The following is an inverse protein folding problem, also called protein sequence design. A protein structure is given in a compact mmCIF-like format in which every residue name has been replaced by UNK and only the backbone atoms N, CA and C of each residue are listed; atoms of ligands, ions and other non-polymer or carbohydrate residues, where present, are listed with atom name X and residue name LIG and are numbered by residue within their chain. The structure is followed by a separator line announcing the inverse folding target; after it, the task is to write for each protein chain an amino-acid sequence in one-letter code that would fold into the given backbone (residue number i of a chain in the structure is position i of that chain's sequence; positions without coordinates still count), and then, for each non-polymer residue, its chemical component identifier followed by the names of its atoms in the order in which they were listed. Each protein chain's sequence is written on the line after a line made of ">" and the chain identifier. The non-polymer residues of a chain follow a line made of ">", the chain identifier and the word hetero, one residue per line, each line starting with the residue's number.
data_IF_481417290260
#
_entry.id   IF_481417290260
#
_cell.length_a   1.000
_cell.length_b   1.000
_cell.length_c   1.000
_cell.angle_alpha   90.00
_cell.angle_beta   90.00
_cell.angle_gamma   90.00
#
_symmetry.space_group_name_H-M   'P 1'
#
loop_
_entity.id
_entity.type
_entity.pdbx_description
1 polymer ?
#
# COMPACT_ATOMS: atom_id res chain seq x y z
N UNK A 1 12.26 11.88 33.41
CA UNK A 1 11.54 10.78 33.12
C UNK A 1 10.10 11.38 33.11
N UNK A 2 9.38 10.96 31.90
CA UNK A 2 8.30 10.94 31.36
C UNK A 2 7.90 11.29 29.39
N UNK A 3 8.45 9.85 29.17
CA UNK A 3 8.98 9.74 27.60
C UNK A 3 7.87 8.62 27.62
N UNK A 4 6.27 8.39 26.51
CA UNK A 4 6.04 7.09 26.34
C UNK A 4 7.03 6.68 25.36
N UNK A 5 6.49 5.58 25.72
CA UNK A 5 7.11 4.05 24.05
C UNK A 5 6.65 4.46 23.02
N UNK A 6 7.24 4.50 22.10
CA UNK A 6 6.91 4.35 20.73
C UNK A 6 6.08 3.46 20.52
N UNK A 7 4.62 3.96 19.13
CA UNK A 7 4.03 3.24 19.70
C UNK A 7 3.75 2.40 18.05
N UNK A 8 4.46 1.17 18.65
CA UNK A 8 4.93 -0.31 17.87
C UNK A 8 4.18 -1.98 18.15
N UNK A 9 3.93 -2.66 17.24
CA UNK A 9 3.36 -4.17 17.81
C UNK A 9 2.35 -4.01 18.52
N UNK A 10 1.33 -3.33 17.18
CA UNK A 10 0.06 -3.69 17.51
C UNK A 10 -0.62 -3.40 16.20
N UNK A 11 -2.25 -4.05 16.30
CA UNK A 11 -3.15 -4.10 15.08
C UNK A 11 -3.72 -2.57 14.13
N UNK A 12 -3.54 -2.21 13.49
CA UNK A 12 -4.37 -0.49 13.25
C UNK A 12 -4.98 -1.05 12.93
N UNK A 13 -6.13 -2.03 12.19
CA UNK A 13 -7.13 -2.43 12.14
C UNK A 13 -8.14 -3.00 12.77
N UNK A 14 -7.68 -3.62 13.83
CA UNK A 14 -8.27 -4.07 15.53
C UNK A 14 -8.48 -2.72 16.71
N UNK A 15 -7.26 -1.53 16.10
CA UNK A 15 -7.10 -0.38 17.36
C UNK A 15 -8.26 0.39 16.73
N UNK A 16 -8.93 0.16 15.26
CA UNK A 16 -9.91 1.68 14.49
C UNK A 16 -11.38 0.88 14.59
N UNK A 17 -12.31 1.04 15.25
CA UNK A 17 -13.71 0.66 15.64
C UNK A 17 -14.02 1.42 14.68
N UNK A 18 -14.32 2.77 14.02
CA UNK A 18 -14.96 3.63 12.66
C UNK A 18 -14.81 2.64 11.20
N UNK A 19 -12.97 2.33 11.24
CA UNK A 19 -12.90 1.38 10.25
C UNK A 19 -13.84 -0.09 9.89
N UNK A 20 -13.29 -0.69 11.15
CA UNK A 20 -14.51 -2.08 10.96
C UNK A 20 -15.62 -1.83 11.05
N UNK A 21 -16.66 -1.19 11.72
CA UNK A 21 -18.43 -1.01 11.63
C UNK A 21 -18.17 -0.62 9.79
N UNK A 22 -17.59 0.64 9.46
CA UNK A 22 -17.13 0.79 7.89
C UNK A 22 -17.15 -0.20 6.99
N UNK A 23 -16.50 -1.23 7.25
CA UNK A 23 -15.91 -2.57 6.50
C UNK A 23 -17.43 -3.73 6.46
N UNK A 24 -18.17 -3.71 7.31
CA UNK A 24 -18.94 -4.21 7.61
C UNK A 24 -20.41 -3.75 6.77
N UNK A 25 -20.34 -2.26 7.10
CA UNK A 25 -21.55 -1.60 6.57
C UNK A 25 -21.27 -1.44 5.12
N UNK A 26 -20.30 -1.37 4.35
CA UNK A 26 -20.43 -1.03 3.19
C UNK A 26 -20.21 -2.21 2.13
N UNK A 27 -20.29 -3.89 3.03
CA UNK A 27 -20.96 -5.03 2.56
C UNK A 27 -19.10 -6.00 2.51
N UNK A 28 -18.42 -5.40 2.36
CA UNK A 28 -16.89 -5.73 2.92
C UNK A 28 -16.40 -6.44 4.11
N UNK A 29 -17.38 -7.41 4.48
CA UNK A 29 -16.98 -8.22 5.92
C UNK A 29 -16.33 -8.97 5.62
N UNK A 30 -16.18 -9.89 4.09
CA UNK A 30 -15.39 -10.66 3.78
C UNK A 30 -13.82 -10.55 3.89
N UNK A 31 -13.85 -9.56 3.70
CA UNK A 31 -12.10 -8.89 3.52
C UNK A 31 -11.44 -8.65 5.01
N UNK A 32 -12.44 -8.99 6.22
CA UNK A 32 -12.15 -8.70 7.26
C UNK A 32 -10.20 -9.41 7.92
N UNK A 33 -9.91 -10.48 6.98
CA UNK A 33 -8.48 -11.38 7.43
C UNK A 33 -7.71 -10.45 6.64
N UNK A 34 -8.02 -9.71 5.58
CA UNK A 34 -6.85 -8.95 4.54
C UNK A 34 -6.76 -7.74 5.24
N UNK A 35 -7.56 -7.24 5.67
CA UNK A 35 -7.54 -6.06 6.19
C UNK A 35 -6.60 -5.98 7.93
N UNK A 36 -6.83 -7.04 8.12
CA UNK A 36 -6.46 -7.81 10.06
C UNK A 36 -4.79 -7.72 9.64
N UNK A 37 -4.50 -8.53 8.47
CA UNK A 37 -3.18 -9.31 8.50
C UNK A 37 -2.30 -7.74 7.91
N UNK A 38 -2.98 -7.32 7.01
CA UNK A 38 -2.39 -5.89 6.75
C UNK A 38 -2.28 -4.93 8.43
N UNK A 39 -3.06 -4.96 8.88
CA UNK A 39 -3.03 -4.28 10.30
C UNK A 39 -2.36 -4.67 11.38
N UNK A 40 -1.75 -5.59 11.06
CA UNK A 40 -0.69 -6.59 12.07
C UNK A 40 0.47 -6.38 11.20
N UNK A 41 0.74 -6.00 10.31
CA UNK A 41 1.91 -5.73 9.39
C UNK A 41 2.38 -4.44 9.73
N UNK A 42 1.60 -3.41 9.53
CA UNK A 42 1.38 -2.31 9.59
C UNK A 42 2.31 -1.81 10.61
N UNK A 43 1.85 -2.02 11.37
CA UNK A 43 2.24 -1.72 13.01
C UNK A 43 3.69 -2.38 13.45
N UNK A 44 3.93 -3.38 12.66
CA UNK A 44 5.49 -3.73 13.48
C UNK A 44 6.41 -2.65 12.91
N UNK A 45 8.17 -2.85 14.14
CA UNK A 45 8.27 -1.76 14.03
C UNK A 45 9.15 -1.53 12.33
N UNK A 46 9.53 -3.17 11.51
CA UNK A 46 10.24 -3.59 10.47
C UNK A 46 9.19 -2.30 9.53
N UNK A 47 7.77 -2.33 9.48
CA UNK A 47 7.47 -2.18 8.48
C UNK A 47 7.21 -0.18 8.52
N UNK A 48 7.31 0.40 9.78
CA UNK A 48 7.54 1.59 10.45
C UNK A 48 8.95 1.93 9.42
N UNK A 49 9.81 1.76 9.99
CA UNK A 49 10.85 1.27 9.32
C UNK A 49 10.83 1.53 8.04
N UNK A 50 10.44 0.94 7.45
CA UNK A 50 10.49 1.00 5.81
C UNK A 50 10.15 1.75 5.39
N UNK A 51 9.25 2.80 6.00
CA UNK A 51 8.24 3.95 5.20
C UNK A 51 9.50 4.90 5.70
N UNK A 52 10.17 4.84 6.69
CA UNK A 52 11.58 6.24 6.94
C UNK A 52 12.09 6.07 5.93
N UNK A 53 12.31 4.56 6.19
CA UNK A 53 14.04 4.77 5.05
C UNK A 53 13.41 4.88 3.30
N UNK A 54 12.32 4.75 2.79
CA UNK A 54 11.92 4.92 1.53
C UNK A 54 12.03 6.38 1.82
N UNK A 55 11.77 7.09 2.76
CA UNK A 55 11.13 8.45 2.51
C UNK A 55 12.87 9.23 2.92
N UNK A 56 13.57 9.12 3.66
CA UNK A 56 14.93 9.57 3.98
C UNK A 56 16.41 9.12 2.81
N UNK A 57 15.68 8.44 1.94
CA UNK A 57 16.84 7.58 0.72
C UNK A 57 15.60 7.78 -0.11
N UNK A 58 15.55 8.97 -0.72
CA UNK A 58 14.26 9.52 -2.17
C UNK A 58 15.14 8.57 -3.32
N UNK A 59 14.58 8.49 -4.56
CA UNK A 59 14.96 7.64 -5.50
C UNK A 59 15.66 8.60 -6.42
N UNK A 60 16.47 7.90 -7.09
CA UNK A 60 18.14 8.53 -8.14
C UNK A 60 17.30 8.27 -9.38
N UNK A 61 17.39 9.46 -10.34
CA UNK A 61 17.48 9.28 -11.98
C UNK A 61 19.00 8.79 -12.19
N UNK A 62 19.07 7.68 -12.80
CA UNK A 62 20.45 6.89 -13.81
C UNK A 62 20.09 7.54 -15.39
N UNK A 63 20.24 8.73 -15.52
CA UNK A 63 20.13 9.08 -17.21
C UNK A 63 21.12 8.06 -17.96
N UNK A 64 22.61 7.98 -17.76
CA UNK A 64 23.63 7.22 -18.82
C UNK A 64 23.87 6.47 -17.55
N UNK A 65 24.26 5.30 -18.43
CA UNK A 65 25.56 4.12 -17.67
C UNK A 65 26.56 4.92 -17.42
N UNK A 66 27.93 4.08 -17.46
CA UNK A 66 29.38 4.40 -16.88
C UNK A 66 30.15 4.59 -18.73
N UNK A 67 29.60 4.05 -19.01
CA UNK A 67 29.81 4.17 -21.02
C UNK A 67 29.26 5.57 -21.54
N UNK A 68 28.58 6.41 -20.80
CA UNK A 68 27.89 7.29 -21.43
C UNK A 68 26.49 6.92 -22.33
N UNK A 69 26.17 5.54 -22.53
CA UNK A 69 24.91 5.48 -23.00
C UNK A 69 23.96 5.56 -22.07
N UNK A 70 22.93 6.17 -22.73
CA UNK A 70 21.40 6.35 -22.16
C UNK A 70 20.71 5.53 -21.81
N UNK A 71 20.10 5.37 -20.88
CA UNK A 71 19.73 4.37 -19.83
C UNK A 71 18.08 4.62 -19.37
N UNK A 72 17.66 5.43 -18.78
CA UNK A 72 16.84 6.48 -18.34
C UNK A 72 15.90 5.60 -17.02
N UNK A 73 16.77 5.18 -16.43
CA UNK A 73 16.50 3.90 -15.10
C UNK A 73 15.91 5.19 -13.86
N UNK A 74 15.22 4.93 -12.50
CA UNK A 74 15.12 5.50 -11.65
C UNK A 74 15.79 4.00 -10.74
N UNK A 75 16.72 4.44 -9.83
CA UNK A 75 17.24 3.66 -8.86
C UNK A 75 16.05 4.26 -7.43
N UNK A 76 15.51 2.87 -6.78
CA UNK A 76 15.07 3.29 -5.67
C UNK A 76 15.36 2.59 -4.51
N UNK A 77 15.49 3.23 -2.92
CA UNK A 77 16.01 1.65 -2.04
C UNK A 77 15.10 0.74 -1.73
N UNK A 78 15.64 -0.20 -1.25
CA UNK A 78 15.19 -1.29 -0.93
C UNK A 78 13.93 -1.42 -0.17
N UNK A 79 13.74 -0.46 0.49
CA UNK A 79 12.53 -0.36 1.82
C UNK A 79 11.30 -0.47 0.40
N UNK A 80 11.26 1.02 -0.21
CA UNK A 80 10.07 0.82 -1.59
C UNK A 80 9.77 -0.22 -1.96
N UNK A 81 10.78 -0.98 -2.33
CA UNK A 81 10.33 -2.43 -2.85
C UNK A 81 9.40 -3.13 -1.80
N UNK A 82 10.10 -2.87 -0.65
CA UNK A 82 8.92 -4.25 0.36
C UNK A 82 8.20 -3.45 0.48
N UNK A 83 7.53 -2.28 1.00
CA UNK A 83 6.50 -1.18 0.51
C UNK A 83 5.27 -1.77 -0.51
N UNK A 84 6.19 -1.77 -1.79
CA UNK A 84 5.52 -1.94 -3.39
C UNK A 84 5.01 -3.33 -2.77
N UNK A 85 5.82 -4.54 -2.91
CA UNK A 85 5.28 -5.73 -2.45
C UNK A 85 4.53 -6.33 -2.04
N UNK A 86 4.60 -5.49 -0.91
CA UNK A 86 3.02 -5.90 0.07
C UNK A 86 2.18 -5.58 0.04
N UNK A 87 1.68 -4.11 -0.75
CA UNK A 87 0.71 -3.40 -1.48
C UNK A 87 0.24 -4.30 -2.61
N UNK A 88 1.15 -4.91 -3.88
CA UNK A 88 0.73 -5.81 -4.91
C UNK A 88 0.11 -6.95 -4.18
N UNK A 89 0.47 -7.57 -3.34
CA UNK A 89 0.79 -9.05 -3.11
C UNK A 89 -0.54 -9.61 -2.45
N UNK A 90 -1.16 -7.93 -1.77
CA UNK A 90 -2.16 -7.87 -0.76
C UNK A 90 -3.65 -6.93 -2.00
N UNK A 91 -3.22 -7.43 -3.10
CA UNK A 91 -4.04 -6.59 -4.58
C UNK A 91 -4.52 -5.28 -4.55
N UNK A 92 -3.87 -4.11 -3.74
CA UNK A 92 -3.97 -3.09 -3.18
C UNK A 92 -4.50 -2.33 -4.76
N UNK A 93 -3.58 -3.26 -5.48
CA UNK A 93 -3.70 -2.18 -7.10
C UNK A 93 -4.65 -2.70 -8.62
N UNK A 94 -5.29 -3.99 -8.14
CA UNK A 94 -6.32 -4.84 -8.83
C UNK A 94 -7.38 -5.44 -8.15
N UNK A 95 -7.50 -5.20 -6.62
CA UNK A 95 -8.68 -6.45 -6.20
C UNK A 95 -10.06 -6.52 -6.73
N UNK A 96 -10.55 -4.91 -6.75
CA UNK A 96 -12.38 -4.85 -7.28
C UNK A 96 -12.20 -5.39 -8.86
N UNK A 97 -10.83 -5.43 -9.41
CA UNK A 97 -11.18 -6.21 -11.08
C UNK A 97 -10.16 -7.18 -11.02
N UNK A 98 -10.07 -8.03 -10.30
CA UNK A 98 -9.77 -9.51 -9.72
C UNK A 98 -10.21 -9.96 -9.86
N UNK A 99 -11.16 -9.88 -8.57
CA UNK A 99 -12.56 -10.49 -7.89
C UNK A 99 -13.66 -9.17 -7.78
N UNK A 100 -14.14 -9.53 -8.67
CA UNK A 100 -15.73 -8.62 -8.84
C UNK A 100 -16.85 -9.07 -7.99
N UNK A 101 -16.95 -8.33 -7.16
CA UNK A 101 -17.99 -8.58 -5.69
C UNK A 101 -18.38 -7.34 -4.63
N UNK A 102 -19.53 -7.74 -4.50
CA UNK A 102 -19.58 -6.52 -3.78
C UNK A 102 -19.18 -6.32 -2.46
N UNK A 103 -18.83 -5.06 -2.59
CA UNK A 103 -18.04 -4.81 -1.50
C UNK A 103 -16.16 -4.48 -2.00
N UNK A 104 -16.10 -5.24 -2.75
CA UNK A 104 -15.35 -4.90 -3.64
C UNK A 104 -13.83 -3.73 -2.96
N UNK A 105 -14.68 -2.37 -3.52
CA UNK A 105 -13.74 -1.10 -3.78
C UNK A 105 -13.95 -0.56 -2.19
N UNK A 106 -14.89 -1.22 -1.37
CA UNK A 106 -14.83 -0.44 0.41
C UNK A 106 -13.50 -1.41 0.73
N UNK A 107 -13.13 -2.95 0.57
CA UNK A 107 -12.24 -3.74 0.75
C UNK A 107 -10.88 -3.21 0.60
N UNK A 108 -10.96 -2.39 -0.98
CA UNK A 108 -9.67 -2.08 -0.77
C UNK A 108 -9.25 -0.87 -0.47
N UNK A 109 -10.34 -0.35 -0.31
CA UNK A 109 -10.01 1.00 0.18
C UNK A 109 -9.73 0.94 1.67
N UNK A 110 -10.59 0.06 2.66
CA UNK A 110 -9.48 -0.46 3.87
C UNK A 110 -8.46 -0.85 3.85
N UNK A 111 -8.16 -2.07 3.06
CA UNK A 111 -6.76 -2.19 2.80
C UNK A 111 -5.80 -1.39 2.52
N UNK A 112 -5.95 -0.20 1.56
CA UNK A 112 -4.94 0.29 1.12
C UNK A 112 -4.95 1.69 2.21
N UNK A 113 -6.26 2.03 2.73
CA UNK A 113 -5.85 3.18 3.93
C UNK A 113 -5.10 2.53 5.26
N UNK A 114 -5.43 1.43 5.66
CA UNK A 114 -4.29 0.42 6.50
C UNK A 114 -2.89 0.77 6.13
N UNK A 115 -2.54 0.40 4.70
CA UNK A 115 -1.06 0.22 4.61
C UNK A 115 -0.55 1.83 4.32
N UNK A 116 -1.68 2.66 3.80
CA UNK A 116 -0.64 4.32 3.90
C UNK A 116 -1.05 4.61 5.03
N UNK A 117 -0.55 4.07 6.05
CA UNK A 117 -0.57 4.72 7.73
C UNK A 117 1.07 4.56 7.62
N UNK A 118 1.57 3.14 6.81
CA UNK A 118 3.12 3.07 7.04
C UNK A 118 3.69 4.26 6.14
N UNK A 119 3.16 4.78 4.93
CA UNK A 119 3.79 5.33 3.77
C UNK A 119 2.60 5.37 3.15
N UNK A 120 2.90 6.79 2.39
CA UNK A 120 1.76 7.10 1.56
C UNK A 120 2.21 7.43 0.16
N UNK A 121 3.96 7.58 -0.48
CA UNK A 121 4.47 8.02 -1.42
C UNK A 121 4.05 7.27 -2.34
N UNK A 122 4.30 5.41 -1.79
CA UNK A 122 4.20 4.11 -2.83
C UNK A 122 2.36 3.72 -2.86
N UNK A 123 1.73 4.57 -2.67
CA UNK A 123 -0.19 4.86 -2.72
C UNK A 123 0.21 5.01 -4.32
N UNK A 124 0.62 5.97 -4.69
CA UNK A 124 0.77 6.56 -6.00
C UNK A 124 1.38 5.89 -7.06
N UNK A 125 2.04 4.86 -7.47
CA UNK A 125 1.84 3.93 -8.92
C UNK A 125 0.93 2.70 -8.28
N UNK A 126 0.10 2.45 -7.01
CA UNK A 126 -0.54 1.26 -6.63
C UNK A 126 -2.17 1.92 -7.21
N UNK A 127 -2.23 3.35 -6.81
CA UNK A 127 -3.54 4.00 -6.96
C UNK A 127 -4.18 4.34 -8.53
N UNK A 128 -2.70 4.67 -9.14
CA UNK A 128 -2.52 4.59 -10.95
C UNK A 128 -3.04 3.71 -11.16
N UNK A 129 -2.04 2.32 -11.00
CA UNK A 129 -2.57 1.33 -11.52
C UNK A 129 -4.09 0.47 -11.32
N UNK A 130 -4.56 0.93 -10.26
CA UNK A 130 -5.80 0.30 -10.25
C UNK A 130 -7.03 1.72 -10.88
N UNK A 131 -6.58 2.41 -11.15
CA UNK A 131 -7.41 3.67 -11.75
C UNK A 131 -7.42 3.67 -13.34
N UNK A 132 -6.20 3.07 -13.55
CA UNK A 132 -5.85 3.10 -15.46
C UNK A 132 -7.08 2.05 -15.87
N UNK A 133 -7.44 1.15 -14.92
CA UNK A 133 -8.20 0.00 -15.66
C UNK A 133 -9.52 0.52 -16.41
N UNK A 134 -10.62 0.74 -16.02
CA UNK A 134 -11.61 1.58 -16.96
C UNK A 134 -11.23 2.29 -17.61
N UNK A 135 -10.18 3.04 -18.27
CA UNK A 135 -9.80 3.97 -18.82
C UNK A 135 -9.26 2.64 -20.02
N UNK A 136 -8.42 1.98 -19.48
CA UNK A 136 -8.24 0.82 -20.84
C UNK A 136 -9.02 -0.02 -21.04
N UNK A 137 -10.17 -0.19 -20.33
CA UNK A 137 -11.59 -1.22 -20.85
C UNK A 137 -12.16 -0.11 -22.24
N UNK A 138 -12.02 0.96 -22.24
CA UNK A 138 -12.72 2.10 -22.57
C UNK A 138 -12.18 1.45 -24.70
N UNK A 139 -10.85 0.96 -24.69
CA UNK A 139 -10.19 0.83 -26.21
C UNK A 139 -9.91 -0.92 -26.13
N UNK A 140 -10.35 -1.95 -25.83
CA UNK A 140 -10.40 -3.52 -25.72
C UNK A 140 -8.97 -4.08 -26.77
N UNK A 141 -8.53 -2.73 -28.02
CA UNK A 141 -8.09 -3.28 -29.19
C UNK A 141 -6.67 -1.86 -29.45
#
# INVERSE_FOLDING_TARGET
>A
MNQPPPLVDYNLFESDAPLRESLEREGASWAHDLVHDLGSLAGTQQAIDWGFQANANPPQLRSHNRFGDRIDEVEFHPAWHELMNVAIGHGLHALPWREPRAGAHAARAAAFYIWSQVEGGHGCPVSMTYAAVPTLRTQPN
#
